data_IF_890170696410
#
_entry.id   IF_890170696410
#
_cell.length_a   1.000
_cell.length_b   1.000
_cell.length_c   1.000
_cell.angle_alpha   90.00
_cell.angle_beta   90.00
_cell.angle_gamma   90.00
#
_symmetry.space_group_name_H-M   'P 1'
#
loop_
_entity.id
_entity.type
_entity.pdbx_description
1 polymer ?
#
# COMPACT_ATOMS: atom_id res chain seq x y z
N UNK A 1 27.66 5.71 -3.56
CA UNK A 1 26.05 5.89 -3.42
C UNK A 1 25.10 4.37 -3.62
N UNK A 2 24.60 3.79 -2.54
CA UNK A 2 24.04 2.76 -2.44
C UNK A 2 22.10 3.21 -3.01
N UNK A 3 21.88 2.45 -4.60
CA UNK A 3 20.67 2.71 -4.79
C UNK A 3 20.23 1.33 -4.63
N UNK A 4 18.94 1.55 -3.95
CA UNK A 4 17.93 0.37 -4.17
C UNK A 4 16.41 0.52 -4.30
N UNK A 5 15.56 -0.62 -4.77
CA UNK A 5 13.74 -0.07 -5.44
C UNK A 5 13.24 0.14 -3.64
N UNK A 6 12.83 1.32 -4.08
CA UNK A 6 11.39 1.84 -3.53
C UNK A 6 10.22 1.40 -3.11
N UNK A 7 9.80 0.92 -4.75
CA UNK A 7 8.55 0.42 -4.38
C UNK A 7 8.78 -0.46 -5.57
N UNK A 8 7.56 -1.66 -5.06
CA UNK A 8 7.72 -2.77 -5.77
C UNK A 8 6.25 -2.87 -6.32
N UNK A 9 6.09 -3.22 -7.53
CA UNK A 9 4.34 -2.91 -7.89
C UNK A 9 4.18 -4.25 -8.74
N UNK A 10 3.05 -5.00 -8.64
CA UNK A 10 2.49 -6.31 -9.54
C UNK A 10 1.00 -5.74 -10.06
N UNK A 11 0.58 -5.52 -11.66
CA UNK A 11 -0.33 -5.34 -11.85
C UNK A 11 -1.03 -6.16 -13.26
N UNK A 12 -2.05 -6.49 -12.89
CA UNK A 12 -2.80 -7.59 -13.53
C UNK A 12 -4.13 -6.05 -14.21
N UNK A 13 -3.93 -6.67 -15.79
CA UNK A 13 -4.35 -5.76 -16.41
C UNK A 13 -5.85 -6.65 -17.24
N UNK A 14 -6.79 -6.84 -16.06
CA UNK A 14 -7.91 -7.68 -16.62
C UNK A 14 -9.33 -6.94 -16.72
N UNK A 15 -10.54 -7.64 -16.92
CA UNK A 15 -11.96 -6.88 -16.97
C UNK A 15 -11.82 -6.10 -15.26
N UNK A 16 -11.14 -6.59 -14.23
CA UNK A 16 -11.07 -6.10 -13.16
C UNK A 16 -9.55 -5.83 -12.45
N UNK A 17 -9.11 -4.79 -12.46
CA UNK A 17 -7.66 -4.75 -11.95
C UNK A 17 -7.48 -5.33 -10.70
N UNK A 18 -6.74 -5.90 -10.70
CA UNK A 18 -5.94 -6.28 -9.73
C UNK A 18 -4.26 -5.98 -9.70
N UNK A 19 -3.93 -5.44 -8.19
CA UNK A 19 -2.44 -5.12 -8.01
C UNK A 19 -2.35 -5.50 -6.70
N UNK A 20 -0.87 -5.29 -6.57
CA UNK A 20 -0.19 -5.81 -5.34
C UNK A 20 1.01 -5.05 -5.58
N UNK A 21 1.31 -4.46 -4.01
CA UNK A 21 2.29 -3.43 -3.86
C UNK A 21 2.93 -3.66 -2.54
N UNK A 22 4.59 -3.17 -2.52
CA UNK A 22 5.01 -3.34 -1.17
C UNK A 22 6.60 -2.02 -0.96
N UNK A 23 6.86 -1.68 -0.06
CA UNK A 23 7.24 -0.67 0.24
C UNK A 23 9.02 -1.63 1.19
N UNK A 24 10.03 -0.86 0.57
CA UNK A 24 11.31 -1.53 2.29
C UNK A 24 10.47 -0.53 3.12
N UNK A 25 10.80 -1.14 4.42
CA UNK A 25 10.41 0.00 5.47
C UNK A 25 8.83 -0.44 5.77
N UNK A 26 8.50 0.88 5.94
CA UNK A 26 6.73 1.24 6.39
C UNK A 26 6.48 2.52 5.54
N UNK A 27 5.21 3.18 5.58
CA UNK A 27 4.58 3.99 5.43
C UNK A 27 4.73 5.32 5.97
N UNK A 28 5.42 5.17 7.32
CA UNK A 28 5.69 6.60 7.91
C UNK A 28 7.51 6.74 7.85
N UNK A 29 7.73 7.90 7.66
CA UNK A 29 9.40 8.53 7.65
C UNK A 29 9.82 8.43 9.00
N UNK A 30 8.62 8.81 10.13
CA UNK A 30 8.82 8.86 11.30
C UNK A 30 9.87 7.35 12.30
N UNK A 31 11.25 7.29 12.63
CA UNK A 31 11.35 6.27 13.29
C UNK A 31 10.23 5.77 14.56
N UNK A 32 9.75 6.51 15.32
CA UNK A 32 8.77 6.25 16.05
C UNK A 32 7.68 5.59 16.20
N UNK A 33 7.09 6.15 14.89
CA UNK A 33 6.21 5.12 14.36
C UNK A 33 5.95 3.88 14.29
N UNK A 34 4.67 2.91 14.73
CA UNK A 34 4.73 1.68 14.22
C UNK A 34 4.86 1.11 13.03
N UNK A 35 4.58 2.29 12.03
CA UNK A 35 4.38 2.33 10.38
C UNK A 35 5.99 2.51 9.45
N UNK A 36 6.87 2.30 10.35
CA UNK A 36 8.66 3.18 10.16
C UNK A 36 8.98 2.06 9.49
N UNK A 37 8.89 0.30 9.93
CA UNK A 37 9.67 -0.45 9.04
C UNK A 37 8.62 -2.12 9.25
N UNK A 38 7.39 -1.92 8.95
CA UNK A 38 6.10 -2.55 9.16
C UNK A 38 5.99 -3.60 8.13
N UNK A 39 6.74 -3.37 7.27
CA UNK A 39 6.74 -4.06 5.67
C UNK A 39 7.78 -4.28 5.46
N UNK A 40 8.90 -4.26 6.06
CA UNK A 40 10.58 -4.79 6.11
C UNK A 40 10.87 -6.53 5.89
N UNK A 41 9.70 -7.26 6.44
CA UNK A 41 10.06 -8.55 6.51
C UNK A 41 9.45 -8.89 5.33
N UNK A 42 7.96 -8.68 5.13
CA UNK A 42 7.35 -9.14 4.18
C UNK A 42 8.34 -8.62 2.54
N UNK A 43 9.21 -7.18 2.42
CA UNK A 43 10.06 -6.94 1.58
C UNK A 43 10.95 -7.88 1.22
N UNK A 44 11.59 -8.51 2.31
CA UNK A 44 12.32 -9.51 2.19
C UNK A 44 12.15 -10.77 1.61
N UNK A 45 11.13 -11.28 1.93
CA UNK A 45 10.67 -12.57 1.72
C UNK A 45 9.78 -12.54 0.44
N UNK A 46 10.01 -11.40 -0.26
CA UNK A 46 9.21 -10.96 -1.57
C UNK A 46 7.53 -10.96 -1.59
N UNK A 47 7.04 -11.27 -0.76
CA UNK A 47 5.34 -10.96 -0.18
C UNK A 47 5.07 -9.71 -0.57
N UNK A 48 3.43 -9.70 -1.36
CA UNK A 48 3.30 -8.59 -2.14
C UNK A 48 1.45 -7.96 -1.07
N UNK A 49 1.30 -7.37 -0.67
CA UNK A 49 0.11 -6.60 -0.04
C UNK A 49 -1.16 -6.32 -1.60
N UNK A 50 -2.29 -6.48 -0.95
CA UNK A 50 -3.45 -6.33 -2.69
C UNK A 50 -3.65 -5.03 -2.32
N UNK A 51 -3.48 -4.38 -3.30
CA UNK A 51 -3.39 -2.69 -3.20
C UNK A 51 -5.37 -2.90 -3.40
N UNK A 52 -5.87 -2.17 -2.69
CA UNK A 52 -7.60 -1.58 -2.46
C UNK A 52 -7.47 -0.66 -3.15
N UNK A 53 -8.75 -1.00 -4.33
CA UNK A 53 -8.88 0.46 -5.40
C UNK A 53 -10.81 0.43 -5.07
N UNK A 54 -11.25 1.16 -5.05
CA UNK A 54 -12.24 2.23 -4.98
C UNK A 54 -13.22 2.35 -6.25
N UNK A 55 -14.21 1.43 -6.82
CA UNK A 55 -14.80 2.26 -7.94
C UNK A 55 -15.47 3.07 -8.44
N UNK A 56 -16.09 3.40 -7.20
CA UNK A 56 -16.82 4.68 -6.61
C UNK A 56 -16.90 5.13 -5.15
N UNK A 57 -17.56 6.09 -5.11
CA UNK A 57 -17.76 7.00 -3.40
C UNK A 57 -18.09 6.13 -2.76
N UNK A 58 -19.38 4.82 -2.76
CA UNK A 58 -20.40 4.00 -2.61
C UNK A 58 -19.42 2.79 -2.32
N UNK A 59 -18.29 2.73 -2.82
CA UNK A 59 -18.10 0.82 -2.71
C UNK A 59 -17.64 0.79 -1.36
N UNK A 60 -18.30 -0.26 -0.42
CA UNK A 60 -18.52 -1.06 0.62
C UNK A 60 -17.58 -2.44 0.44
N UNK A 61 -17.05 -2.81 -0.92
CA UNK A 61 -16.34 -3.88 -0.83
C UNK A 61 -14.79 -3.60 -0.15
N UNK A 62 -14.51 -2.48 0.32
CA UNK A 62 -13.08 -2.12 1.21
C UNK A 62 -13.64 -1.69 3.03
N UNK A 63 -12.45 -2.57 3.19
CA UNK A 63 -12.01 -1.85 4.77
C UNK A 63 -11.98 -0.51 4.77
N UNK A 64 -12.69 0.32 5.03
CA UNK A 64 -12.09 1.52 5.40
C UNK A 64 -11.91 2.16 6.28
N UNK A 65 -11.00 2.45 7.30
CA UNK A 65 -10.67 2.45 8.29
C UNK A 65 -11.47 3.59 9.22
N UNK A 66 -11.32 4.59 8.22
CA UNK A 66 -11.81 6.33 8.43
C UNK A 66 -11.67 6.98 7.08
N UNK A 67 -13.00 7.94 7.20
CA UNK A 67 -13.60 8.63 5.63
C UNK A 67 -13.61 9.53 6.66
N UNK A 68 -12.97 10.76 5.48
CA UNK A 68 -12.48 12.38 6.56
C UNK A 68 -13.28 12.97 4.43
N UNK A 69 -14.07 14.31 5.15
CA UNK A 69 -14.72 15.20 4.09
C UNK A 69 -13.64 16.66 4.57
N UNK A 70 -13.19 16.91 3.50
CA UNK A 70 -12.55 18.61 3.86
C UNK A 70 -13.20 19.26 3.21
N UNK A 71 -14.07 19.67 4.14
CA UNK A 71 -14.75 21.02 3.79
C UNK A 71 -13.91 22.55 3.82
N UNK A 72 -13.59 22.80 2.90
CA UNK A 72 -12.95 24.21 2.46
C UNK A 72 -13.39 25.76 3.40
#
# INVERSE_FOLDING_TARGET
>A
KVTGPSWRMIVEMGPEIKAYGVFPGGQSGNPGSPFYDNMLDEWEEGKYFELQFMASPSDTRQRVLRRERFIK
#
